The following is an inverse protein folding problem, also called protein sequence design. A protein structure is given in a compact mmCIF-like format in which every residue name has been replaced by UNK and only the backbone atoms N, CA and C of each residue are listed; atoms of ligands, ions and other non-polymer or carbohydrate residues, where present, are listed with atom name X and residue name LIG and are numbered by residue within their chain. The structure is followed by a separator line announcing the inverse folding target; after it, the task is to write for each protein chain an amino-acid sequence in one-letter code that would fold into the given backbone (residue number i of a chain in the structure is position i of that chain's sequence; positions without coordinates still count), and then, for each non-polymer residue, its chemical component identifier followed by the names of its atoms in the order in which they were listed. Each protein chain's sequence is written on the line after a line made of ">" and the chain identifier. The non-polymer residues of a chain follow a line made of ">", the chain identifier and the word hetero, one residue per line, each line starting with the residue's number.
data_IF_759267459659
#
_entry.id   IF_759267459659
#
_cell.length_a   1.000
_cell.length_b   1.000
_cell.length_c   1.000
_cell.angle_alpha   90.00
_cell.angle_beta   90.00
_cell.angle_gamma   90.00
#
_symmetry.space_group_name_H-M   'P 1'
#
loop_
_entity.id
_entity.type
_entity.pdbx_description
1 polymer ?
#
# COMPACT_ATOMS: atom_id res chain seq x y z
N UNK A 1 -6.62 -15.65 -5.92
CA UNK A 1 -7.66 -14.49 -6.29
C UNK A 1 -6.55 -13.42 -6.86
N UNK A 2 -6.92 -12.77 -7.70
CA UNK A 2 -6.17 -11.33 -8.19
C UNK A 2 -6.52 -10.09 -7.96
N UNK A 3 -5.99 -9.47 -7.64
CA UNK A 3 -6.50 -7.60 -7.32
C UNK A 3 -5.51 -6.54 -8.36
N UNK A 4 -6.23 -6.03 -9.11
CA UNK A 4 -5.63 -5.45 -9.86
C UNK A 4 -6.30 -3.04 -9.39
N UNK A 5 -5.84 -2.66 -8.31
CA UNK A 5 -6.52 -1.25 -8.38
C UNK A 5 -5.90 -0.67 -9.28
N UNK A 6 -6.80 0.25 -9.68
CA UNK A 6 -7.00 1.54 -10.71
C UNK A 6 -7.16 2.85 -10.85
N UNK A 7 -8.34 3.29 -9.11
CA UNK A 7 -8.49 4.30 -9.03
C UNK A 7 -8.19 5.41 -8.27
N UNK A 8 -8.38 5.88 -7.67
CA UNK A 8 -7.91 7.28 -7.09
C UNK A 8 -6.27 6.83 -6.04
N UNK A 9 -5.85 7.89 -6.12
CA UNK A 9 -4.30 7.48 -5.49
C UNK A 9 -4.50 8.48 -4.59
N UNK A 10 -4.27 8.47 -3.19
CA UNK A 10 -3.74 9.16 -2.23
C UNK A 10 -2.17 9.36 -1.84
N UNK A 11 -1.52 10.05 -1.21
CA UNK A 11 -0.36 9.69 -0.42
C UNK A 11 -0.29 11.10 0.53
N UNK A 12 0.67 10.42 1.68
CA UNK A 12 1.18 11.48 2.47
C UNK A 12 2.00 10.96 3.67
N UNK A 13 2.73 11.90 4.40
CA UNK A 13 3.34 11.34 5.72
C UNK A 13 2.15 11.78 7.00
N UNK A 14 1.62 10.53 7.81
CA UNK A 14 1.04 10.39 8.74
C UNK A 14 1.75 10.22 9.70
N UNK A 15 1.26 10.88 10.81
CA UNK A 15 1.97 10.77 12.27
C UNK A 15 2.21 12.07 12.54
N UNK A 16 2.43 12.52 14.45
CA UNK A 16 2.48 13.82 14.90
C UNK A 16 3.58 13.79 15.50
N UNK A 17 4.29 15.29 15.60
CA UNK A 17 5.81 15.56 16.37
C UNK A 17 5.77 15.11 17.83
N UNK A 18 5.02 14.50 18.23
CA UNK A 18 4.62 13.81 19.63
C UNK A 18 5.69 12.80 20.38
N UNK A 19 5.33 11.86 19.32
CA UNK A 19 6.09 10.27 19.48
C UNK A 19 7.22 10.11 18.74
N UNK A 20 7.60 10.93 17.74
CA UNK A 20 8.91 10.93 17.09
C UNK A 20 8.71 9.67 15.78
N UNK A 21 7.54 9.26 15.82
CA UNK A 21 7.50 8.33 14.67
C UNK A 21 6.18 8.96 13.51
N UNK A 22 6.99 9.14 12.34
CA UNK A 22 6.14 9.61 11.04
C UNK A 22 6.05 8.03 9.74
N UNK A 23 5.05 8.13 9.41
CA UNK A 23 5.32 6.92 8.35
C UNK A 23 4.89 8.02 7.43
N UNK A 24 5.13 7.25 5.53
CA UNK A 24 4.70 7.81 4.68
C UNK A 24 3.75 6.57 3.94
N UNK A 25 2.29 7.25 3.30
CA UNK A 25 1.50 5.87 3.50
C UNK A 25 1.48 6.50 1.63
N UNK A 26 1.09 5.48 0.76
CA UNK A 26 0.46 5.41 -0.22
C UNK A 26 -1.40 4.60 -0.46
N UNK A 27 -1.97 5.06 -0.53
CA UNK A 27 -3.22 4.47 -0.43
C UNK A 27 -3.90 4.46 -2.06
N UNK A 28 -3.93 3.26 -2.60
CA UNK A 28 -4.73 3.37 -3.75
C UNK A 28 -6.04 2.31 -3.70
N UNK A 29 -7.61 2.91 -4.13
CA UNK A 29 -8.23 2.65 -3.84
C UNK A 29 -8.70 1.79 -5.45
N UNK A 30 -9.35 0.76 -5.45
CA UNK A 30 -9.77 0.89 -6.81
C UNK A 30 -11.18 1.18 -7.60
N UNK A 31 -11.39 1.87 -8.27
CA UNK A 31 -12.41 2.58 -9.07
C UNK A 31 -13.18 1.35 -8.95
N UNK A 32 -14.67 1.59 -8.68
CA UNK A 32 -15.41 0.49 -8.83
C UNK A 32 -15.11 -1.41 -8.53
N UNK A 33 -14.35 -1.11 -7.71
CA UNK A 33 -13.87 -2.58 -6.96
C UNK A 33 -13.43 -2.41 -5.45
N UNK A 34 -13.63 -3.88 -5.08
CA UNK A 34 -14.12 -3.39 -3.62
C UNK A 34 -12.72 -4.08 -3.39
N UNK A 35 -11.50 -3.93 -3.77
CA UNK A 35 -10.78 -3.61 -2.90
C UNK A 35 -9.71 -2.36 -2.56
N UNK A 36 -8.72 -2.01 -1.31
CA UNK A 36 -7.71 -1.15 -1.31
C UNK A 36 -6.36 -1.58 -0.80
N UNK A 37 -5.46 -0.99 -1.12
CA UNK A 37 -4.32 -0.96 -1.44
C UNK A 37 -3.60 0.17 -0.48
N UNK A 38 -2.94 -0.48 0.63
CA UNK A 38 -1.65 0.51 1.39
C UNK A 38 -0.42 0.26 1.54
N UNK A 39 0.46 1.12 0.46
CA UNK A 39 1.90 1.01 1.18
C UNK A 39 2.32 1.90 2.00
N UNK A 40 2.93 1.57 3.00
CA UNK A 40 3.72 2.33 4.07
C UNK A 40 4.89 2.22 4.85
N UNK A 41 5.30 3.29 4.50
CA UNK A 41 7.60 3.34 5.13
C UNK A 41 7.20 4.10 6.31
N UNK A 42 8.40 3.52 7.06
CA UNK A 42 8.26 3.96 8.58
C UNK A 42 8.69 5.16 8.77
N UNK A 43 9.99 5.59 7.64
CA UNK A 43 10.98 6.55 7.79
C UNK A 43 10.58 7.80 7.75
N UNK A 44 9.07 8.54 7.65
CA UNK A 44 8.23 9.34 7.84
C UNK A 44 8.63 10.13 6.79
N UNK A 45 8.82 10.11 5.80
CA UNK A 45 9.35 10.53 4.49
C UNK A 45 8.81 9.94 3.05
N UNK A 46 8.60 11.07 1.96
CA UNK A 46 8.79 10.70 0.89
C UNK A 46 9.37 10.04 0.10
N UNK A 47 9.09 8.74 -0.49
CA UNK A 47 10.38 8.04 -1.33
C UNK A 47 10.58 8.47 -2.22
N UNK A 48 12.31 8.34 -2.35
CA UNK A 48 12.75 9.05 -3.94
C UNK A 48 12.63 7.99 -5.09
N UNK A 49 12.65 8.23 -6.19
CA UNK A 49 12.98 7.13 -7.39
C UNK A 49 13.61 6.38 -6.96
N UNK A 50 13.08 4.65 -7.39
CA UNK A 50 13.81 4.08 -6.97
C UNK A 50 13.01 2.48 -6.65
N UNK A 51 13.73 1.62 -6.63
CA UNK A 51 12.98 0.63 -6.12
C UNK A 51 13.20 -0.15 -4.89
N UNK A 52 12.14 -0.39 -3.99
CA UNK A 52 11.59 -0.76 -2.48
C UNK A 52 11.29 -2.29 -2.89
N UNK A 53 11.90 -2.93 -1.34
CA UNK A 53 11.00 -4.12 -1.07
C UNK A 53 9.54 -4.20 -0.25
N UNK A 54 8.88 -4.93 -0.32
CA UNK A 54 7.34 -5.41 0.01
C UNK A 54 7.11 -6.29 1.05
N UNK A 55 6.83 -6.03 2.11
CA UNK A 55 6.45 -6.86 3.05
C UNK A 55 5.88 -6.77 4.17
N UNK A 56 5.15 -8.24 4.69
CA UNK A 56 3.20 -8.06 5.72
C UNK A 56 4.12 -7.62 6.67
N UNK A 57 5.39 -7.54 7.21
CA UNK A 57 6.03 -7.61 8.41
C UNK A 57 6.21 -6.40 8.94
N UNK A 58 7.00 -5.94 9.70
CA UNK A 58 8.10 -4.17 10.05
C UNK A 58 8.89 -4.31 8.46
N UNK A 59 8.78 -3.14 8.07
CA UNK A 59 9.71 -3.06 6.72
C UNK A 59 11.36 -3.14 7.74
N UNK A 60 12.04 -3.41 6.72
CA UNK A 60 13.98 -3.18 7.84
C UNK A 60 14.68 -2.37 6.85
N UNK A 61 14.92 -0.99 7.39
CA UNK A 61 15.77 0.08 6.91
C UNK A 61 14.63 0.86 6.03
N UNK A 62 15.44 2.31 4.70
CA UNK A 62 14.80 2.69 4.22
C UNK A 62 14.33 2.38 3.19
N UNK A 63 14.50 1.07 2.33
CA UNK A 63 14.34 0.94 1.42
C UNK A 63 13.42 -0.75 1.19
N UNK A 64 12.42 -0.56 2.11
CA UNK A 64 11.28 -1.24 2.99
C UNK A 64 9.78 -0.82 2.84
N UNK A 65 8.88 -0.65 2.33
CA UNK A 65 7.38 -0.47 2.80
C UNK A 65 6.85 -2.22 2.84
N UNK A 66 6.08 -1.53 4.21
CA UNK A 66 4.89 -2.69 4.66
C UNK A 66 4.03 -2.25 3.42
N UNK A 67 3.21 -3.74 2.66
CA UNK A 67 1.97 -3.69 1.54
C UNK A 67 1.23 -4.42 2.53
N UNK A 68 -0.41 -3.69 2.38
CA UNK A 68 -1.15 -4.53 2.49
C UNK A 68 -2.63 -4.00 1.57
N UNK A 69 -2.77 -5.61 1.07
CA UNK A 69 -4.31 -5.80 0.09
C UNK A 69 -5.91 -5.64 1.67
N UNK A 70 -6.45 -4.55 1.17
CA UNK A 70 -7.96 -4.82 2.22
C UNK A 70 -9.34 -5.18 1.16
N UNK A 71 -9.44 -6.25 1.28
CA UNK A 71 -10.85 -6.83 0.39
C UNK A 71 -11.42 -5.98 1.17
N UNK A 72 -12.80 -5.80 0.03
CA UNK A 72 -14.02 -4.86 0.77
C UNK A 72 -13.68 -3.56 0.28
N UNK A 73 -14.89 -2.59 0.62
CA UNK A 73 -14.22 -1.13 0.20
C UNK A 73 -13.69 -0.48 1.83
N UNK A 74 -13.32 0.75 1.46
CA UNK A 74 -12.42 1.17 3.00
C UNK A 74 -14.08 1.13 4.17
N UNK A 75 -15.19 1.33 3.88
CA UNK A 75 -16.08 1.55 4.94
C UNK A 75 -17.10 0.03 5.16
N UNK A 76 -16.76 -1.44 4.17
CA UNK A 76 -17.12 -2.33 4.30
C UNK A 76 -16.02 -3.32 4.00
N UNK A 77 -14.86 -3.51 4.92
CA UNK A 77 -13.65 -4.51 4.87
C UNK A 77 -13.92 -5.82 4.98
N UNK A 78 -13.86 -6.66 4.02
CA UNK A 78 -14.01 -8.14 3.97
C UNK A 78 -12.85 -9.00 4.21
N UNK A 79 -12.06 -8.30 3.88
CA UNK A 79 -10.76 -9.51 4.66
C UNK A 79 -9.29 -8.44 4.57
N UNK A 80 -8.29 -9.09 5.37
CA UNK A 80 -6.91 -8.17 5.02
C UNK A 80 -5.89 -9.13 5.12
N UNK A 81 -5.27 -8.90 3.73
CA UNK A 81 -4.29 -9.80 2.90
C UNK A 81 -2.95 -9.17 2.97
N UNK A 82 -1.65 -9.20 3.86
CA UNK A 82 -0.55 -9.06 3.95
C UNK A 82 0.55 -9.12 2.38
N UNK A 83 1.52 -8.54 2.36
CA UNK A 83 2.01 -9.13 1.84
C UNK A 83 3.35 -10.18 2.03
N UNK A 84 3.55 -11.36 1.43
CA UNK A 84 5.17 -12.25 1.83
C UNK A 84 6.17 -11.56 1.36
N UNK A 85 5.78 -10.83 0.35
CA UNK A 85 7.08 -10.31 -0.25
C UNK A 85 6.49 -9.84 -1.69
N UNK A 86 7.72 -9.02 -2.15
CA UNK A 86 7.16 -7.56 -3.77
C UNK A 86 8.02 -6.98 -3.93
N UNK A 87 7.57 -6.19 -4.76
CA UNK A 87 8.32 -4.85 -4.96
C UNK A 87 7.50 -3.79 -5.08
N UNK A 88 8.19 -2.57 -5.38
CA UNK A 88 7.72 -1.18 -5.49
C UNK A 88 8.73 -0.12 -6.29
N UNK A 89 8.76 -0.13 -7.30
CA UNK A 89 9.33 0.81 -8.31
C UNK A 89 8.50 2.02 -8.46
N UNK A 90 9.29 3.40 -7.33
CA UNK A 90 8.75 4.41 -7.74
C UNK A 90 9.53 5.45 -9.11
N UNK A 91 8.59 5.71 -9.93
CA UNK A 91 9.62 6.22 -10.90
C UNK A 91 9.36 7.55 -11.02
N UNK A 92 8.71 8.07 -10.25
CA UNK A 92 8.60 9.76 -9.88
C UNK A 92 7.92 10.27 -8.79
N UNK A 93 8.81 11.21 -8.04
CA UNK A 93 8.52 11.34 -6.94
C UNK A 93 8.86 13.27 -6.55
N UNK A 94 7.51 13.90 -5.90
CA UNK A 94 7.97 15.15 -5.16
C UNK A 94 7.31 15.85 -4.53
N UNK A 95 7.28 16.83 -3.96
CA UNK A 95 6.39 17.63 -3.11
C UNK A 95 4.70 17.21 -3.17
N UNK A 96 4.24 17.31 -4.39
CA UNK A 96 2.90 17.31 -4.91
C UNK A 96 2.70 16.16 -5.36
N UNK A 97 3.30 15.59 -6.01
CA UNK A 97 3.42 14.59 -7.32
C UNK A 97 3.94 13.08 -6.62
N UNK A 98 3.38 11.69 -6.69
CA UNK A 98 4.30 10.46 -6.70
C UNK A 98 3.46 9.56 -7.86
N UNK A 99 4.63 8.57 -8.92
CA UNK A 99 3.93 7.72 -9.72
C UNK A 99 4.79 6.47 -9.13
N UNK A 100 4.40 5.26 -9.79
CA UNK A 100 5.30 4.34 -9.67
C UNK A 100 4.60 2.56 -10.09
N UNK A 101 4.82 1.69 -9.75
CA UNK A 101 4.38 0.41 -10.31
C UNK A 101 4.54 -0.58 -9.19
N UNK A 102 4.07 -1.48 -8.91
CA UNK A 102 4.29 -2.61 -7.95
C UNK A 102 3.88 -3.40 -8.07
N UNK A 103 4.17 -4.83 -7.28
CA UNK A 103 3.59 -6.03 -7.56
C UNK A 103 4.34 -6.94 -6.08
N UNK A 104 3.25 -7.71 -5.63
CA UNK A 104 3.35 -9.02 -4.53
C UNK A 104 2.52 -9.65 -4.16
N UNK A 105 2.78 -11.04 -4.13
CA UNK A 105 1.85 -11.90 -3.54
C UNK A 105 1.10 -11.70 -1.93
N UNK A 106 0.20 -11.74 -1.67
CA UNK A 106 0.19 -11.57 0.13
C UNK A 106 -1.02 -12.96 0.27
N UNK A 107 -1.06 -12.88 1.51
CA UNK A 107 -1.58 -13.81 2.22
C UNK A 107 -2.60 -13.23 3.81
N UNK A 108 -3.40 -13.73 4.33
CA UNK A 108 -4.04 -13.14 5.52
C UNK A 108 -5.61 -13.84 5.70
N UNK A 109 -6.77 -13.27 5.99
CA UNK A 109 -7.58 -13.67 6.22
C UNK A 109 -9.02 -12.48 5.22
N UNK A 110 -10.22 -13.46 5.58
CA UNK A 110 -11.58 -12.86 4.60
C UNK A 110 -12.37 -13.01 6.29
N UNK A 111 -13.59 -12.12 5.69
CA UNK A 111 -14.66 -12.23 6.98
C UNK A 111 -15.59 -13.27 7.15
N UNK A 112 -15.26 -14.13 5.18
CA UNK A 112 -15.61 -15.21 5.34
C UNK A 112 -15.19 -16.28 6.04
N UNK A 113 -14.04 -16.17 6.22
CA UNK A 113 -13.40 -17.65 6.74
C UNK A 113 -11.89 -16.51 7.93
N UNK A 114 -11.97 -15.86 9.01
CA UNK A 114 -11.30 -15.06 9.81
C UNK A 114 -10.62 -16.04 10.17
N UNK A 115 -11.02 -17.43 10.75
CA UNK A 115 -9.75 -18.35 11.04
C UNK A 115 -8.77 -18.81 10.42
N UNK A 116 -9.05 -18.95 9.18
CA UNK A 116 -7.83 -18.62 7.84
C UNK A 116 -7.11 -17.91 8.03
N UNK A 117 -5.92 -17.42 8.26
CA UNK A 117 -4.71 -17.11 7.84
C UNK A 117 -4.35 -17.32 6.57
N UNK A 118 -4.40 -18.62 5.81
CA UNK A 118 -4.16 -19.04 4.51
C UNK A 118 -4.53 -18.52 2.78
N UNK A 119 -5.76 -17.54 3.47
CA UNK A 119 -6.36 -17.03 2.14
C UNK A 119 -5.13 -16.43 0.75
N UNK A 120 -4.99 -16.27 -0.17
CA UNK A 120 -4.20 -16.20 -1.00
C UNK A 120 -4.43 -14.84 -1.95
N UNK A 121 -3.81 -13.80 -2.29
CA UNK A 121 -3.76 -13.39 -3.45
C UNK A 121 -2.80 -12.72 -4.02
N UNK A 122 -2.31 -12.40 -5.53
CA UNK A 122 -1.76 -11.75 -6.48
C UNK A 122 -2.24 -10.37 -6.61
N UNK A 123 -1.32 -9.66 -5.87
CA UNK A 123 -2.23 -8.16 -6.23
C UNK A 123 -0.85 -7.14 -7.50
N UNK A 124 -0.91 -6.68 -8.15
CA UNK A 124 -0.59 -5.68 -9.29
C UNK A 124 -1.32 -4.70 -9.56
N UNK A 125 -0.01 -3.38 -9.51
CA UNK A 125 -0.98 -2.01 -10.34
C UNK A 125 0.39 -1.03 -10.68
N UNK A 126 0.03 -0.36 -11.49
CA UNK A 126 0.75 1.32 -11.33
C UNK A 126 -0.11 2.17 -10.64
N UNK A 127 0.59 3.46 -10.08
CA UNK A 127 -0.43 4.21 -9.99
C UNK A 127 0.43 6.01 -10.09
N UNK A 128 -0.18 7.00 -10.43
CA UNK A 128 -0.04 8.56 -10.57
C UNK A 128 -0.98 9.34 -9.63
N UNK A 129 -0.68 10.23 -9.01
CA UNK A 129 -1.01 11.23 -8.34
C UNK A 129 -0.58 12.14 -8.40
N UNK A 130 -1.17 13.60 -8.28
CA UNK A 130 -0.67 14.71 -8.04
C UNK A 130 -1.87 15.05 -6.49
N UNK A 131 -1.27 16.34 -6.08
CA UNK A 131 -1.88 17.08 -4.83
C UNK A 131 -2.36 17.86 -5.40
N UNK A 132 -3.97 17.77 -5.31
CA UNK A 132 -4.35 19.29 -6.11
C UNK A 132 -4.72 19.89 -4.55
N UNK A 133 -4.08 21.43 -4.88
CA UNK A 133 -3.89 22.13 -3.98
C UNK A 133 -5.55 23.24 -4.14
N UNK A 134 -5.82 22.73 -2.96
CA UNK A 134 -7.63 23.02 -2.90
C UNK A 134 -7.37 24.55 -2.41
#
# INVERSE_FOLDING_TARGET
>A
MSARPSGGVAFGVVGGSSAGIASFTITLDAKGSSDAILLTGLNGRMPAPGRYELTGGAPVGASALRASCIAGSAERPTGLLRATSGTLEITAAGSDHISGQFSFPGSGFTTSDASDEGAQVAVSGAFTSTRVSS
#
